data_IF_824669982774
#
_entry.id   IF_824669982774
#
_cell.length_a   1.000
_cell.length_b   1.000
_cell.length_c   1.000
_cell.angle_alpha   90.00
_cell.angle_beta   90.00
_cell.angle_gamma   90.00
#
_symmetry.space_group_name_H-M   'P 1'
#
loop_
_entity.id
_entity.type
_entity.pdbx_description
1 polymer ?
#
# COMPACT_ATOMS: atom_id res chain seq x y z
N UNK A 1 9.43 -4.49 -70.68
CA UNK A 1 9.51 -4.97 -69.18
C UNK A 1 11.04 -3.71 -68.70
N UNK A 2 10.49 -2.76 -67.96
CA UNK A 2 10.98 -1.49 -67.74
C UNK A 2 12.07 -1.66 -67.02
N UNK A 3 12.98 -0.66 -67.11
CA UNK A 3 14.50 -0.42 -66.81
C UNK A 3 14.28 0.35 -65.84
N UNK A 4 15.39 0.32 -64.50
CA UNK A 4 15.08 1.30 -63.19
C UNK A 4 15.91 2.41 -63.81
N UNK A 5 15.60 3.40 -62.61
CA UNK A 5 16.14 5.12 -62.44
C UNK A 5 15.67 4.81 -60.73
N UNK A 6 17.29 5.20 -60.12
CA UNK A 6 17.39 5.17 -59.13
C UNK A 6 17.52 7.02 -58.54
N UNK A 7 16.85 7.62 -57.82
CA UNK A 7 17.09 8.98 -57.30
C UNK A 7 17.57 9.34 -56.03
N UNK A 8 18.38 9.62 -55.28
CA UNK A 8 19.19 9.92 -54.14
C UNK A 8 18.08 10.61 -53.26
N UNK A 9 17.73 10.39 -52.08
CA UNK A 9 17.31 10.87 -51.08
C UNK A 9 18.41 11.49 -49.86
N UNK A 10 18.52 12.48 -49.75
CA UNK A 10 19.74 12.93 -48.72
C UNK A 10 19.29 12.14 -47.42
N UNK A 11 20.35 12.11 -46.79
CA UNK A 11 20.43 10.98 -45.12
C UNK A 11 19.24 12.64 -44.50
N UNK A 12 18.61 12.63 -43.72
CA UNK A 12 18.04 13.11 -42.91
C UNK A 12 18.61 13.12 -42.09
N UNK A 13 20.02 13.61 -41.07
CA UNK A 13 20.68 13.39 -39.68
C UNK A 13 19.46 12.69 -38.82
N UNK A 14 19.89 12.33 -37.46
CA UNK A 14 18.41 11.82 -36.46
C UNK A 14 17.91 13.29 -36.41
N UNK A 15 16.77 13.33 -36.16
CA UNK A 15 15.84 14.51 -35.47
C UNK A 15 16.32 14.65 -34.35
N UNK A 16 16.90 14.98 -33.73
CA UNK A 16 16.72 15.11 -31.97
C UNK A 16 15.55 15.64 -31.98
N UNK A 17 14.62 14.86 -31.54
CA UNK A 17 13.27 15.49 -31.25
C UNK A 17 14.11 15.94 -29.51
N UNK A 18 14.27 16.88 -29.32
CA UNK A 18 14.08 17.58 -27.81
C UNK A 18 13.21 17.62 -27.30
N UNK A 19 12.94 16.90 -25.81
CA UNK A 19 12.24 16.76 -25.17
C UNK A 19 11.60 17.94 -24.38
N UNK A 20 10.51 18.27 -24.97
CA UNK A 20 9.85 20.18 -24.62
C UNK A 20 9.38 19.64 -23.35
N UNK A 21 9.06 18.44 -22.53
CA UNK A 21 8.06 17.98 -21.27
C UNK A 21 8.96 17.62 -19.84
N UNK A 22 10.20 17.73 -20.12
CA UNK A 22 11.27 17.53 -19.02
C UNK A 22 10.87 18.33 -17.76
N UNK A 23 11.14 19.75 -18.39
CA UNK A 23 11.35 20.50 -17.25
C UNK A 23 9.99 20.78 -16.25
N UNK A 24 8.75 20.44 -17.48
CA UNK A 24 7.61 20.59 -16.59
C UNK A 24 7.48 19.29 -15.18
N UNK A 25 7.72 17.93 -15.94
CA UNK A 25 7.47 16.95 -14.80
C UNK A 25 8.26 17.49 -13.70
N UNK A 26 9.23 17.75 -13.94
CA UNK A 26 10.43 17.76 -13.12
C UNK A 26 9.96 18.61 -11.90
N UNK A 27 9.10 20.16 -12.22
CA UNK A 27 8.44 21.17 -12.11
C UNK A 27 7.32 20.75 -11.23
N UNK A 28 7.08 19.62 -11.33
CA UNK A 28 5.40 19.17 -10.98
C UNK A 28 5.80 18.25 -9.97
N UNK A 29 6.67 17.36 -9.97
CA UNK A 29 7.18 16.71 -9.02
C UNK A 29 7.85 17.41 -7.90
N UNK A 30 8.39 18.69 -8.20
CA UNK A 30 9.31 19.20 -6.76
C UNK A 30 8.00 19.91 -6.31
N UNK A 31 6.90 20.41 -7.00
CA UNK A 31 5.62 21.11 -6.02
C UNK A 31 4.97 20.21 -5.53
N UNK A 32 5.02 18.86 -5.93
CA UNK A 32 4.01 17.60 -5.11
C UNK A 32 5.45 16.82 -4.08
N UNK A 33 6.56 17.36 -4.01
CA UNK A 33 7.55 16.89 -3.05
C UNK A 33 7.33 18.32 -1.58
N UNK A 34 7.25 19.21 -2.16
CA UNK A 34 7.18 20.20 -0.86
C UNK A 34 5.74 19.88 -0.45
N UNK A 35 4.48 19.78 -0.88
CA UNK A 35 3.76 19.36 -0.66
C UNK A 35 3.48 17.88 0.46
N UNK A 36 4.84 17.31 0.42
CA UNK A 36 4.81 15.91 0.58
C UNK A 36 3.79 14.85 -0.60
N UNK A 37 3.34 15.42 -1.20
CA UNK A 37 1.66 14.73 -1.94
C UNK A 37 0.51 15.44 -1.66
N UNK A 38 0.07 16.40 -0.49
CA UNK A 38 -0.76 17.06 -0.46
C UNK A 38 -1.53 17.85 -0.74
N UNK A 39 -2.50 17.89 -1.38
CA UNK A 39 -2.98 19.77 -1.42
C UNK A 39 -2.37 20.12 -2.71
N UNK A 40 -2.38 18.90 -4.08
CA UNK A 40 -1.80 19.46 -5.47
C UNK A 40 -2.77 20.18 -6.17
N UNK A 41 -3.71 20.72 -5.66
CA UNK A 41 -4.75 20.95 -6.50
C UNK A 41 -4.32 22.45 -7.14
N UNK A 42 -4.46 22.59 -8.16
CA UNK A 42 -3.64 23.59 -9.15
C UNK A 42 -2.23 23.56 -9.64
N UNK A 43 -1.60 22.62 -9.16
CA UNK A 43 0.04 22.51 -9.73
C UNK A 43 -0.41 22.02 -11.30
N UNK A 44 0.42 22.97 -12.12
CA UNK A 44 0.59 22.68 -13.43
C UNK A 44 1.27 21.29 -13.35
N UNK A 45 0.89 20.23 -13.99
CA UNK A 45 1.46 19.35 -14.75
C UNK A 45 1.72 19.01 -15.92
N UNK A 46 2.41 17.82 -16.70
CA UNK A 46 2.36 17.98 -18.37
C UNK A 46 1.44 17.68 -18.97
N UNK A 47 0.59 17.91 -19.89
CA UNK A 47 -0.05 17.47 -21.01
C UNK A 47 -0.75 16.46 -21.86
N UNK A 48 -1.85 15.50 -21.18
CA UNK A 48 -1.55 14.14 -22.01
C UNK A 48 -2.26 13.18 -20.96
N UNK A 49 -2.72 12.18 -20.97
CA UNK A 49 -3.51 11.06 -19.78
C UNK A 49 -2.57 11.02 -19.10
N UNK A 50 -3.46 9.90 -18.18
CA UNK A 50 -3.14 9.30 -16.87
C UNK A 50 -1.67 8.46 -16.92
N UNK A 51 -1.34 8.02 -17.97
CA UNK A 51 0.24 7.59 -18.33
C UNK A 51 1.76 8.88 -18.09
N UNK A 52 1.28 9.72 -17.96
CA UNK A 52 2.29 10.96 -17.84
C UNK A 52 3.13 10.45 -15.89
N UNK A 53 2.18 9.59 -15.41
CA UNK A 53 2.43 9.55 -13.90
C UNK A 53 1.93 10.74 -12.99
N UNK A 54 1.02 11.34 -13.20
CA UNK A 54 0.69 12.20 -12.26
C UNK A 54 -0.49 11.72 -11.57
N UNK A 55 -0.33 12.43 -9.91
CA UNK A 55 -1.27 12.28 -9.09
C UNK A 55 -2.53 12.45 -9.38
N UNK A 56 -3.70 11.59 -9.33
CA UNK A 56 -5.16 11.99 -9.58
C UNK A 56 -5.85 12.35 -7.74
N UNK A 57 -6.52 13.35 -7.98
CA UNK A 57 -6.37 14.29 -6.74
C UNK A 57 -8.54 13.25 -7.07
N UNK A 58 -9.03 12.96 -5.59
CA UNK A 58 -10.71 12.43 -5.59
C UNK A 58 -11.00 13.20 -4.27
N UNK A 59 -11.91 13.92 -4.50
CA UNK A 59 -13.05 14.01 -2.86
C UNK A 59 -13.64 12.75 -2.70
N UNK A 60 -13.82 12.35 -1.22
CA UNK A 60 -14.33 11.44 -0.81
C UNK A 60 -15.84 11.71 -0.74
N UNK A 61 -16.24 12.37 -0.78
CA UNK A 61 -17.72 13.44 -0.72
C UNK A 61 -18.23 12.50 -2.04
N UNK A 62 -18.09 12.30 -3.26
CA UNK A 62 -18.35 11.68 -4.27
C UNK A 62 -17.59 10.28 -4.63
N UNK A 63 -18.45 9.56 -5.18
CA UNK A 63 -17.76 7.98 -5.64
C UNK A 63 -16.59 8.38 -6.13
N UNK A 64 -16.03 7.41 -5.75
CA UNK A 64 -14.48 7.34 -6.10
C UNK A 64 -13.95 5.95 -6.35
N UNK A 65 -12.87 5.55 -6.62
CA UNK A 65 -12.44 3.91 -6.82
C UNK A 65 -11.65 3.76 -5.92
N UNK A 66 -11.43 2.12 -5.43
CA UNK A 66 -11.00 1.91 -4.39
C UNK A 66 -11.02 2.15 -3.08
N UNK A 67 -12.38 2.46 -2.92
CA UNK A 67 -13.26 2.77 -1.71
C UNK A 67 -12.44 2.26 -0.14
N UNK A 68 -12.49 0.58 -0.28
CA UNK A 68 -12.02 0.25 0.70
C UNK A 68 -10.42 0.35 0.93
N UNK A 69 -9.97 0.09 -0.01
CA UNK A 69 -7.86 0.54 0.09
C UNK A 69 -7.68 1.28 0.16
N UNK A 70 -8.39 2.45 0.02
CA UNK A 70 -8.44 4.06 0.56
C UNK A 70 -8.44 4.20 1.79
N UNK A 71 -9.78 3.82 2.20
CA UNK A 71 -10.24 3.46 4.04
C UNK A 71 -8.99 2.84 4.84
N UNK A 72 -8.35 1.83 4.54
CA UNK A 72 -7.29 1.23 4.90
C UNK A 72 -6.15 1.49 4.87
N UNK A 73 -5.86 2.52 3.97
CA UNK A 73 -4.39 3.16 3.71
C UNK A 73 -4.67 4.39 4.74
N UNK A 74 -5.77 5.01 4.83
CA UNK A 74 -6.27 6.25 5.75
C UNK A 74 -5.77 5.40 7.22
N UNK A 75 -6.57 4.08 7.89
CA UNK A 75 -6.54 3.58 8.80
C UNK A 75 -4.64 3.05 9.13
N UNK A 76 -4.09 2.90 8.17
CA UNK A 76 -2.94 2.37 8.49
C UNK A 76 -1.98 3.69 8.58
N UNK A 77 -1.80 4.64 8.27
CA UNK A 77 -1.09 5.97 8.67
C UNK A 77 -1.44 6.82 9.71
N UNK A 78 -2.96 6.58 10.15
CA UNK A 78 -3.55 6.62 11.39
C UNK A 78 -2.57 5.79 12.59
N UNK A 79 -2.95 4.36 12.27
CA UNK A 79 -2.07 3.92 13.43
C UNK A 79 -0.67 3.71 13.13
N UNK A 80 0.34 4.29 12.07
CA UNK A 80 1.60 5.19 12.34
C UNK A 80 1.60 6.21 13.00
N UNK A 81 0.70 7.09 13.14
CA UNK A 81 0.87 8.04 13.76
C UNK A 81 0.34 7.55 15.53
N UNK A 82 -0.72 7.15 15.99
CA UNK A 82 -0.95 6.75 17.06
C UNK A 82 0.15 5.86 17.60
N UNK A 83 1.41 5.23 16.65
CA UNK A 83 2.54 4.12 16.89
C UNK A 83 3.26 5.46 17.53
N UNK A 84 3.75 6.39 17.37
CA UNK A 84 4.59 7.41 17.16
C UNK A 84 4.06 8.75 18.41
N UNK A 85 2.55 8.53 18.44
CA UNK A 85 2.81 9.45 19.37
C UNK A 85 1.90 9.07 20.65
N UNK A 86 2.14 7.98 20.83
CA UNK A 86 1.10 6.85 21.77
C UNK A 86 -0.43 7.28 22.05
N UNK A 87 -1.07 7.51 20.90
CA UNK A 87 -2.37 8.21 21.01
C UNK A 87 -3.22 6.90 20.55
N UNK A 88 -4.44 7.21 20.66
CA UNK A 88 -5.41 5.91 20.36
C UNK A 88 -6.73 6.76 19.30
N UNK A 89 -6.59 7.31 18.46
CA UNK A 89 -7.15 8.05 17.35
C UNK A 89 -7.93 6.99 16.65
N UNK A 90 -9.53 7.54 16.17
CA UNK A 90 -9.95 6.38 15.56
C UNK A 90 -10.37 7.23 14.00
N UNK A 91 -10.28 6.62 12.67
CA UNK A 91 -10.40 6.95 12.02
C UNK A 91 -12.38 7.54 11.53
N UNK A 92 -12.50 8.54 11.54
CA UNK A 92 -14.10 8.78 11.30
C UNK A 92 -14.27 9.30 9.85
N UNK A 93 -14.04 10.06 9.21
CA UNK A 93 -14.32 10.15 7.61
C UNK A 93 -12.80 10.42 6.77
N UNK A 94 -12.77 10.24 5.48
CA UNK A 94 -12.37 10.34 4.77
C UNK A 94 -12.49 11.82 3.67
N UNK A 95 -11.93 13.27 3.54
CA UNK A 95 -11.97 14.23 2.94
C UNK A 95 -11.62 14.13 1.39
N UNK A 96 -10.26 13.72 0.98
CA UNK A 96 -9.63 13.53 -0.26
C UNK A 96 -8.66 12.62 -0.09
N UNK A 97 -8.23 12.35 -1.22
CA UNK A 97 -6.83 11.97 -1.38
C UNK A 97 -6.33 11.91 -2.93
N UNK A 98 -4.62 11.72 -2.51
CA UNK A 98 -4.41 11.81 -4.33
C UNK A 98 -3.70 10.34 -4.71
N UNK A 99 -3.60 9.88 -5.61
CA UNK A 99 -3.82 8.50 -6.15
C UNK A 99 -2.54 8.50 -7.38
N UNK A 100 -1.62 7.46 -7.59
CA UNK A 100 -1.31 6.60 -8.60
C UNK A 100 -1.74 5.75 -9.23
N UNK A 101 -1.64 4.92 -10.32
CA UNK A 101 -1.96 3.91 -10.69
C UNK A 101 -0.98 3.07 -10.32
N UNK A 102 -1.21 1.62 -9.98
CA UNK A 102 -2.08 0.46 -9.91
C UNK A 102 -0.84 -0.82 -9.95
N UNK A 103 -1.47 -1.40 -8.96
CA UNK A 103 -0.61 -3.06 -8.75
C UNK A 103 -0.66 -3.57 -7.26
N UNK A 104 0.64 -4.27 -6.50
CA UNK A 104 0.95 -5.10 -5.66
C UNK A 104 0.93 -4.86 -4.00
N UNK A 105 0.41 -5.44 -3.41
CA UNK A 105 0.46 -4.81 -1.48
C UNK A 105 1.97 -4.74 -1.64
N UNK A 106 2.77 -3.23 -1.81
CA UNK A 106 4.07 -3.10 -1.60
C UNK A 106 3.70 -1.37 -0.63
N UNK A 107 3.53 -1.33 0.81
CA UNK A 107 3.21 -0.48 0.90
C UNK A 107 4.05 0.30 2.44
N UNK A 108 4.78 1.40 2.07
CA UNK A 108 5.41 2.18 2.83
C UNK A 108 4.73 3.66 3.64
N UNK A 109 3.88 3.52 4.69
CA UNK A 109 3.71 4.65 5.31
C UNK A 109 4.97 6.13 5.58
N UNK A 110 5.47 6.70 5.13
CA UNK A 110 6.25 7.79 5.34
C UNK A 110 5.68 9.04 6.32
N UNK A 111 4.78 9.35 6.01
CA UNK A 111 3.94 10.46 6.42
C UNK A 111 2.74 10.29 6.74
N UNK A 112 2.27 10.40 8.14
CA UNK A 112 1.01 10.74 9.22
C UNK A 112 1.08 11.71 9.87
N UNK A 113 0.58 12.85 9.61
CA UNK A 113 0.29 14.03 10.96
C UNK A 113 -0.89 14.85 10.85
N UNK A 114 -0.94 15.50 11.95
CA UNK A 114 -2.40 16.63 12.14
C UNK A 114 -2.22 17.17 10.75
N UNK A 115 -3.40 17.79 10.03
CA UNK A 115 -3.09 19.05 9.16
C UNK A 115 -2.82 20.61 10.02
N UNK A 116 -1.86 20.83 9.39
CA UNK A 116 -1.11 22.00 9.89
C UNK A 116 -0.35 22.61 11.35
N UNK A 117 0.05 20.66 11.40
CA UNK A 117 0.83 20.83 12.53
C UNK A 117 2.53 20.34 11.86
N UNK A 118 3.50 20.88 12.99
CA UNK A 118 4.92 20.30 12.65
C UNK A 118 5.22 19.28 11.91
N UNK A 119 6.08 18.55 10.87
CA UNK A 119 6.22 17.56 10.36
C UNK A 119 7.36 17.30 11.28
N UNK A 120 6.62 15.75 11.72
CA UNK A 120 7.99 14.89 12.54
C UNK A 120 8.15 14.15 11.35
N UNK A 121 9.60 13.89 10.90
CA UNK A 121 9.68 12.90 10.10
C UNK A 121 10.00 13.46 8.99
N UNK A 122 11.60 13.61 8.46
CA UNK A 122 11.90 13.61 7.04
C UNK A 122 11.64 12.25 6.20
N UNK A 123 11.13 12.75 4.91
CA UNK A 123 10.66 11.64 4.21
C UNK A 123 12.29 11.48 3.94
N UNK A 124 12.76 9.36 4.18
CA UNK A 124 13.55 8.96 3.65
C UNK A 124 13.34 8.01 2.96
N UNK A 125 13.30 7.68 1.97
CA UNK A 125 13.11 6.66 0.64
C UNK A 125 13.69 5.76 2.00
N UNK A 126 13.07 4.47 2.52
CA UNK A 126 13.04 3.47 2.59
C UNK A 126 12.43 2.34 1.52
N UNK A 127 13.52 1.98 0.61
CA UNK A 127 12.69 0.77 -0.27
C UNK A 127 12.93 -0.23 0.15
N UNK A 128 11.65 -0.87 0.54
CA UNK A 128 11.35 -2.13 1.85
C UNK A 128 10.53 -2.99 1.16
N UNK A 129 11.56 -3.24 0.09
CA UNK A 129 11.52 -4.76 -0.48
C UNK A 129 12.37 -5.81 0.37
N UNK A 130 10.97 -5.85 1.42
CA UNK A 130 11.54 -7.29 2.44
C UNK A 130 11.39 -8.61 2.01
N UNK A 131 12.31 -9.19 2.50
CA UNK A 131 11.59 -11.15 1.92
C UNK A 131 10.70 -11.39 2.81
N UNK A 132 9.42 -11.99 2.11
CA UNK A 132 8.45 -12.40 2.92
C UNK A 132 8.61 -13.79 3.24
N UNK A 133 8.56 -14.06 4.26
CA UNK A 133 8.88 -15.63 5.16
C UNK A 133 7.66 -16.56 4.31
N UNK A 134 8.10 -18.04 4.26
CA UNK A 134 6.92 -18.65 3.60
C UNK A 134 6.56 -18.95 5.02
N UNK A 135 4.56 -19.75 4.39
CA UNK A 135 4.11 -20.48 5.94
C UNK A 135 5.06 -21.71 6.68
N UNK A 136 5.11 -21.04 7.96
CA UNK A 136 6.11 -22.01 8.85
C UNK A 136 5.22 -23.32 8.94
N UNK A 137 5.56 -24.32 9.86
CA UNK A 137 5.08 -25.50 9.99
C UNK A 137 4.43 -25.54 11.34
N UNK A 138 4.08 -26.40 11.98
CA UNK A 138 3.02 -26.52 13.23
C UNK A 138 3.57 -26.53 14.05
N UNK A 139 5.12 -27.01 13.90
CA UNK A 139 6.04 -27.16 15.23
C UNK A 139 6.55 -25.76 15.02
N UNK A 140 6.80 -25.07 14.46
CA UNK A 140 7.04 -23.39 14.14
C UNK A 140 6.38 -22.80 14.94
N UNK A 141 5.05 -22.75 14.20
CA UNK A 141 3.47 -21.91 14.90
C UNK A 141 3.79 -22.06 16.38
N UNK A 142 3.54 -23.12 17.17
CA UNK A 142 3.67 -23.47 18.07
C UNK A 142 4.26 -22.98 18.80
N UNK A 143 5.51 -22.45 18.12
CA UNK A 143 6.57 -21.65 19.33
C UNK A 143 6.73 -20.37 19.65
N UNK A 144 5.67 -19.75 18.36
CA UNK A 144 5.05 -18.22 18.04
C UNK A 144 4.04 -17.80 19.62
N UNK A 145 3.76 -16.51 19.18
CA UNK A 145 2.88 -15.84 20.11
C UNK A 145 1.56 -16.47 19.55
N UNK A 146 0.65 -16.78 19.86
CA UNK A 146 -0.43 -17.45 19.71
C UNK A 146 -1.82 -16.13 19.96
N UNK A 147 -2.35 -15.73 19.57
CA UNK A 147 -3.40 -14.59 19.63
C UNK A 147 -4.51 -15.23 19.80
N UNK A 148 -5.25 -14.92 21.09
CA UNK A 148 -6.63 -15.59 21.38
C UNK A 148 -7.69 -14.64 20.64
N UNK A 149 -8.78 -15.16 20.79
CA UNK A 149 -9.66 -13.75 20.06
C UNK A 149 -9.97 -13.32 21.15
N UNK A 150 -10.49 -12.81 22.22
CA UNK A 150 -10.46 -11.97 23.42
C UNK A 150 -9.13 -10.88 23.12
N UNK A 151 -7.94 -11.39 22.54
CA UNK A 151 -7.32 -10.37 22.56
C UNK A 151 -7.13 -9.56 21.12
N UNK A 152 -7.39 -10.22 20.23
CA UNK A 152 -8.03 -9.87 18.72
C UNK A 152 -9.14 -8.60 18.38
N UNK A 153 -10.18 -8.62 19.44
CA UNK A 153 -10.98 -7.49 19.78
C UNK A 153 -10.34 -6.25 20.20
N UNK A 154 -9.41 -6.42 20.93
CA UNK A 154 -8.51 -5.30 21.19
C UNK A 154 -7.28 -4.56 20.42
N UNK A 155 -6.86 -5.56 19.69
CA UNK A 155 -5.96 -5.77 18.63
C UNK A 155 -6.47 -5.44 17.18
N UNK A 156 -6.76 -4.25 16.73
CA UNK A 156 -7.58 -4.01 15.69
C UNK A 156 -6.66 -3.59 14.02
N UNK A 157 -5.33 -3.48 14.65
CA UNK A 157 -4.38 -3.41 13.65
C UNK A 157 -4.13 -4.72 12.91
N UNK A 158 -4.18 -5.92 13.93
CA UNK A 158 -3.67 -6.86 13.42
C UNK A 158 -5.02 -7.52 11.73
N UNK A 159 -6.01 -6.78 12.68
CA UNK A 159 -7.30 -6.76 11.13
C UNK A 159 -6.90 -6.00 10.26
N UNK A 160 -6.70 -4.71 10.68
CA UNK A 160 -6.25 -4.08 9.74
C UNK A 160 -5.13 -4.45 8.35
N UNK A 161 -4.67 -4.96 9.18
CA UNK A 161 -3.07 -5.91 8.16
C UNK A 161 -3.39 -6.54 7.19
N UNK A 162 -4.35 -7.62 8.37
CA UNK A 162 -5.47 -8.61 6.95
C UNK A 162 -6.29 -7.98 5.96
N UNK A 163 -6.64 -7.35 6.57
CA UNK A 163 -7.53 -6.21 5.12
C UNK A 163 -6.71 -5.19 4.29
N UNK A 164 -6.08 -5.06 4.69
CA UNK A 164 -5.10 -4.80 3.34
C UNK A 164 -4.50 -5.70 2.38
N UNK A 165 -4.45 -6.67 2.87
CA UNK A 165 -3.93 -7.88 2.25
C UNK A 165 -4.91 -8.15 1.42
N UNK A 166 -6.26 -8.44 1.73
CA UNK A 166 -7.50 -8.88 0.83
C UNK A 166 -8.36 -7.60 -0.09
N UNK A 167 -7.89 -6.50 0.62
CA UNK A 167 -8.12 -5.25 -0.43
C UNK A 167 -6.98 -5.62 -1.64
N UNK A 168 -6.16 -6.00 -1.65
CA UNK A 168 -4.67 -5.72 -2.51
C UNK A 168 -4.89 -7.56 -3.55
N UNK A 169 -5.03 -7.77 -3.08
CA UNK A 169 -5.28 -9.63 -3.60
C UNK A 169 -6.40 -9.92 -4.50
N UNK A 170 -7.98 -8.97 -3.71
CA UNK A 170 -8.91 -9.16 -4.38
C UNK A 170 -9.25 -8.16 -5.88
N UNK A 171 -8.33 -7.46 -5.90
CA UNK A 171 -8.39 -6.32 -6.88
C UNK A 171 -8.94 -5.04 -6.80
N UNK A 172 -9.37 -4.56 -8.46
CA UNK A 172 -10.74 -3.96 -8.09
C UNK A 172 -12.12 -4.10 -7.75
N UNK A 173 -12.15 -5.13 -7.48
CA UNK A 173 -13.61 -5.58 -7.13
C UNK A 173 -13.93 -5.66 -5.27
N UNK A 174 -15.28 -4.52 -4.78
CA UNK A 174 -15.67 -5.30 -3.82
C UNK A 174 -15.56 -5.77 -3.16
N UNK A 175 -14.48 -5.79 -2.31
CA UNK A 175 -14.05 -6.19 -1.22
C UNK A 175 -14.30 -5.30 0.20
N UNK A 176 -15.94 -5.44 0.70
CA UNK A 176 -16.46 -4.77 1.72
C UNK A 176 -15.88 -4.84 3.01
N UNK A 177 -15.48 -3.70 3.72
CA UNK A 177 -15.75 -4.24 5.62
C UNK A 177 -16.32 -5.78 6.26
N UNK A 178 -17.17 -5.30 5.77
CA UNK A 178 -17.94 -6.40 6.43
C UNK A 178 -17.29 -7.82 5.81
N UNK A 179 -16.62 -8.13 5.46
CA UNK A 179 -16.19 -9.31 4.51
C UNK A 179 -14.43 -9.70 5.65
N UNK A 180 -14.21 -8.58 6.40
CA UNK A 180 -13.02 -9.48 7.35
C UNK A 180 -13.95 -9.36 8.64
N UNK A 181 -14.67 -8.61 9.08
CA UNK A 181 -15.32 -9.29 10.41
C UNK A 181 -16.13 -10.44 10.00
N UNK A 182 -16.61 -11.12 8.86
CA UNK A 182 -17.18 -12.42 8.93
C UNK A 182 -16.48 -13.65 8.58
N UNK A 183 -15.21 -13.42 8.59
CA UNK A 183 -14.28 -14.30 8.83
C UNK A 183 -13.94 -14.80 9.64
N UNK A 184 -13.61 -16.48 9.57
CA UNK A 184 -13.60 -17.34 11.20
C UNK A 184 -11.94 -17.73 11.09
N UNK A 185 -11.52 -16.56 11.62
CA UNK A 185 -10.19 -16.23 11.95
C UNK A 185 -9.18 -17.95 12.72
N UNK A 186 -8.93 -18.98 12.03
CA UNK A 186 -8.74 -20.31 12.81
C UNK A 186 -7.56 -20.24 13.09
N UNK A 187 -6.49 -19.27 12.99
CA UNK A 187 -5.22 -18.96 13.56
C UNK A 187 -4.46 -17.78 13.06
N UNK A 188 -4.12 -17.25 14.37
CA UNK A 188 -3.21 -16.23 14.42
C UNK A 188 -1.91 -15.94 15.31
N UNK A 189 -1.08 -15.88 14.77
CA UNK A 189 0.37 -15.91 15.56
C UNK A 189 1.25 -14.74 15.22
N UNK A 190 2.00 -14.22 15.62
CA UNK A 190 2.80 -13.44 15.74
C UNK A 190 4.61 -13.83 16.07
N UNK A 191 5.12 -13.23 15.28
CA UNK A 191 6.78 -13.68 15.24
C UNK A 191 7.11 -12.23 15.27
N UNK A 192 7.85 -12.38 16.14
CA UNK A 192 8.20 -10.66 16.88
C UNK A 192 9.23 -10.94 17.65
N UNK A 193 10.57 -10.52 17.81
CA UNK A 193 11.57 -9.89 19.27
C UNK A 193 11.03 -9.29 19.98
N UNK A 194 9.88 -8.57 20.11
CA UNK A 194 9.51 -7.79 20.87
C UNK A 194 8.81 -8.51 22.29
N UNK A 195 9.12 -7.92 23.42
CA UNK A 195 8.51 -8.68 24.71
C UNK A 195 6.82 -8.74 24.38
N UNK A 196 6.22 -7.87 23.99
CA UNK A 196 4.51 -7.43 24.31
C UNK A 196 4.97 -7.89 22.33
N UNK A 197 4.22 -8.64 22.06
CA UNK A 197 4.12 -9.20 20.96
C UNK A 197 2.52 -8.58 20.43
N UNK A 198 1.65 -8.19 21.21
CA UNK A 198 0.68 -7.33 21.12
C UNK A 198 0.91 -6.10 20.23
N UNK A 199 2.05 -5.82 21.27
CA UNK A 199 2.18 -3.72 21.02
C UNK A 199 3.20 -3.77 19.64
N UNK A 200 3.97 -4.76 19.29
CA UNK A 200 4.71 -5.15 18.49
C UNK A 200 5.00 -4.13 17.10
N UNK A 201 5.64 -3.27 17.23
CA UNK A 201 6.27 -2.26 15.91
C UNK A 201 6.30 -2.69 14.37
N UNK A 202 7.21 -3.78 14.53
CA UNK A 202 7.84 -4.86 13.63
C UNK A 202 7.52 -6.51 14.06
N UNK A 203 6.67 -6.57 13.19
CA UNK A 203 6.43 -8.31 13.37
C UNK A 203 6.14 -8.89 12.23
N UNK A 204 6.15 -10.54 12.21
CA UNK A 204 5.16 -10.83 11.12
C UNK A 204 4.20 -12.14 11.20
N UNK A 205 3.53 -11.58 10.88
CA UNK A 205 1.65 -12.58 11.22
C UNK A 205 1.73 -13.37 10.32
N UNK A 206 1.02 -14.51 10.82
CA UNK A 206 0.86 -15.79 10.39
C UNK A 206 -0.61 -15.73 10.35
N UNK A 207 -1.15 -15.52 9.55
CA UNK A 207 -3.11 -15.53 9.74
C UNK A 207 -3.86 -16.79 8.87
N UNK A 208 -4.28 -17.63 9.55
CA UNK A 208 -5.55 -18.75 8.86
C UNK A 208 -6.58 -18.45 9.39
N UNK A 209 -7.26 -18.63 8.06
CA UNK A 209 -8.81 -18.23 8.00
C UNK A 209 -9.81 -18.64 6.96
N UNK A 210 -10.90 -19.03 7.17
CA UNK A 210 -12.00 -19.35 6.45
C UNK A 210 -13.24 -18.19 6.02
N UNK A 211 -14.29 -18.70 5.23
CA UNK A 211 -15.35 -17.55 5.40
C UNK A 211 -15.41 -17.04 4.07
N UNK A 212 -14.41 -17.33 3.08
CA UNK A 212 -13.76 -16.32 1.78
C UNK A 212 -14.00 -17.38 0.89
N UNK A 213 -14.62 -17.06 -0.13
CA UNK A 213 -14.55 -17.60 -1.87
C UNK A 213 -13.44 -17.12 -2.28
N UNK A 214 -12.11 -17.42 -2.61
CA UNK A 214 -11.60 -16.94 -3.77
C UNK A 214 -11.62 -17.96 -5.18
N UNK A 215 -11.75 -17.26 -5.78
CA UNK A 215 -11.34 -17.95 -7.49
C UNK A 215 -12.41 -19.40 -7.73
N UNK A 216 -13.70 -18.83 -7.02
CA UNK A 216 -14.49 -20.60 -7.35
C UNK A 216 -14.55 -21.39 -6.46
N UNK A 217 -13.30 -21.13 -5.65
CA UNK A 217 -13.32 -21.91 -4.20
C UNK A 217 -13.96 -21.69 -3.19
N UNK A 218 -14.24 -22.90 -2.53
CA UNK A 218 -15.54 -22.99 -1.07
C UNK A 218 -15.10 -21.97 -0.20
N UNK A 219 -15.97 -21.47 0.90
CA UNK A 219 -15.70 -20.63 2.05
C UNK A 219 -15.47 -21.67 2.83
N UNK A 220 -15.63 -22.90 2.86
CA UNK A 220 -15.47 -23.34 3.61
C UNK A 220 -13.58 -23.82 3.46
N UNK A 221 -12.91 -23.25 2.85
CA UNK A 221 -11.63 -23.34 2.50
C UNK A 221 -10.46 -23.08 3.42
N UNK A 222 -9.89 -23.58 4.21
CA UNK A 222 -8.43 -22.72 4.58
C UNK A 222 -7.59 -21.69 3.99
N UNK A 223 -7.56 -20.56 4.24
CA UNK A 223 -6.60 -19.84 3.62
C UNK A 223 -5.20 -19.04 4.68
N UNK A 224 -4.28 -18.98 4.08
CA UNK A 224 -3.68 -18.33 4.54
C UNK A 224 -2.75 -17.31 4.45
N UNK A 225 -2.51 -16.06 5.29
CA UNK A 225 -1.42 -14.94 4.95
C UNK A 225 -0.50 -14.86 5.88
N UNK A 226 0.69 -14.49 4.93
CA UNK A 226 1.60 -13.75 5.62
C UNK A 226 1.62 -12.48 5.48
N UNK A 227 2.21 -11.52 6.38
CA UNK A 227 2.21 -10.18 6.40
C UNK A 227 3.41 -9.96 7.28
N UNK A 228 4.55 -9.35 6.83
CA UNK A 228 5.49 -8.57 7.51
C UNK A 228 5.14 -6.93 7.57
N UNK A 229 5.34 -6.48 8.64
CA UNK A 229 5.66 -4.91 9.20
C UNK A 229 6.85 -4.51 9.99
N UNK A 230 7.26 -4.09 9.43
CA UNK A 230 8.67 -3.14 9.54
C UNK A 230 8.46 -1.53 10.41
N UNK A 231 8.66 -0.97 11.39
CA UNK A 231 8.66 -0.15 11.81
C UNK A 231 10.31 0.60 11.92
N UNK A 232 10.64 2.00 11.53
CA UNK A 232 11.87 2.35 11.47
C UNK A 232 11.66 3.49 12.22
N UNK A 233 12.44 3.26 13.53
CA UNK A 233 12.55 4.11 14.80
C UNK A 233 13.16 5.33 14.47
N UNK A 234 14.06 5.56 13.51
CA UNK A 234 14.60 7.06 13.26
C UNK A 234 14.06 7.65 12.36
N UNK A 235 13.60 7.19 11.34
CA UNK A 235 11.82 7.67 10.56
C UNK A 235 10.96 8.31 10.84
N UNK A 236 10.52 7.12 11.83
CA UNK A 236 9.08 6.82 11.88
C UNK A 236 7.91 6.10 10.81
N UNK A 237 9.10 5.70 9.72
CA UNK A 237 8.51 5.29 8.62
C UNK A 237 7.90 3.64 9.05
N UNK A 238 6.35 3.57 8.50
CA UNK A 238 5.88 2.20 8.38
C UNK A 238 6.04 1.13 7.25
N UNK A 239 6.48 0.24 7.23
CA UNK A 239 6.64 -0.57 5.78
C UNK A 239 5.55 -1.97 6.15
N UNK A 240 4.72 -1.98 5.31
CA UNK A 240 3.79 -3.16 5.13
C UNK A 240 3.60 -4.26 3.76
N UNK A 241 4.40 -5.44 4.45
CA UNK A 241 4.08 -6.53 2.54
C UNK A 241 3.42 -7.46 3.30
N UNK A 242 2.36 -7.84 2.67
CA UNK A 242 1.48 -9.30 2.32
C UNK A 242 1.35 -9.99 1.38
N UNK A 243 1.29 -11.32 1.41
CA UNK A 243 0.93 -12.35 0.48
C UNK A 243 -0.65 -13.00 1.00
N UNK A 244 -0.84 -13.42 0.30
CA UNK A 244 -2.14 -14.96 0.67
C UNK A 244 -1.10 -16.49 -0.27
N UNK A 245 -0.83 -17.39 0.93
CA UNK A 245 -0.19 -18.51 0.50
C UNK A 245 -0.52 -19.49 -0.55
N UNK A 246 -1.52 -19.27 -1.27
CA UNK A 246 -2.31 -19.74 -2.43
C UNK A 246 -2.17 -19.13 -3.63
N UNK A 247 -1.76 -18.14 -3.72
CA UNK A 247 -1.63 -17.25 -5.57
C UNK A 247 -0.23 -18.07 -5.60
N UNK A 248 0.51 -17.70 -6.79
CA UNK A 248 1.62 -17.70 -7.55
C UNK A 248 2.64 -16.97 -6.81
N UNK A 249 3.82 -17.44 -6.79
CA UNK A 249 5.01 -16.30 -6.19
C UNK A 249 4.43 -14.61 -6.86
N UNK A 250 4.68 -13.39 -6.05
CA UNK A 250 4.56 -12.28 -6.13
C UNK A 250 5.60 -12.16 -6.98
N UNK A 251 5.57 -11.86 -8.49
CA UNK A 251 6.66 -11.27 -9.69
C UNK A 251 6.29 -9.35 -8.97
N UNK A 252 7.95 -9.16 -7.95
CA UNK A 252 8.38 -8.17 -7.38
C UNK A 252 7.75 -7.15 -8.61
N UNK A 253 6.47 -6.20 -7.87
CA UNK A 253 6.52 -4.98 -8.36
C UNK A 253 6.45 -3.84 -7.34
N UNK A 254 7.04 -2.71 -7.55
CA UNK A 254 6.74 -1.65 -6.58
C UNK A 254 5.71 -0.87 -6.64
N UNK A 255 4.65 -0.56 -5.03
CA UNK A 255 3.86 0.56 -5.33
C UNK A 255 4.18 1.32 -4.37
N UNK A 256 3.57 2.87 -4.89
CA UNK A 256 4.32 3.90 -4.05
C UNK A 256 2.77 4.96 -3.94
N UNK A 257 2.55 4.41 -2.74
CA UNK A 257 1.53 5.48 -2.37
C UNK A 257 1.72 6.68 -1.43
N UNK A 258 0.89 8.07 -1.54
CA UNK A 258 0.94 9.08 -0.84
C UNK A 258 -0.14 9.11 -0.01
N UNK A 259 -0.70 9.28 1.25
CA UNK A 259 -2.18 9.44 1.39
C UNK A 259 -2.45 10.68 2.28
N UNK A 260 -3.28 11.21 2.39
CA UNK A 260 -3.86 12.40 3.34
C UNK A 260 -4.25 11.83 4.96
N UNK A 261 -3.94 12.62 6.16
CA UNK A 261 -4.68 11.97 7.05
C UNK A 261 -5.16 13.78 7.75
N UNK A 262 -6.24 13.45 8.12
CA UNK A 262 -7.38 14.60 9.13
C UNK A 262 -6.92 15.63 8.82
#
# INVERSE_FOLDING_TARGET
MNFGYAQKKKKKGPTKKIIKDKPIYIYYWHRVNESQGFDIEGILGPKGMVASGQLVSYKCEVPYPFRQKVKCYGKLGLHRYNLIQGTNFELQDLIKFNMRDFGYLNVVCSVARIKGGDTTGGASETTGVFALPNWPSDAEIQRLYTVDRSELLSTHWILLYLELVLCIEYGYGNFSEDKVSSLELVKVAIDTDDETPLQAKSSVLYIAFRGLAIDGTDESVERKAVIKSLFNELTGSLALQGILCNGETPMGAEEYFKFVYI
#
